data_IF_889128638175
#
_entry.id   IF_889128638175
#
_cell.length_a   1.000
_cell.length_b   1.000
_cell.length_c   1.000
_cell.angle_alpha   90.00
_cell.angle_beta   90.00
_cell.angle_gamma   90.00
#
_symmetry.space_group_name_H-M   'P 1'
#
loop_
_entity.id
_entity.type
_entity.pdbx_description
1 polymer ?
#
# COMPACT_ATOMS: atom_id res chain seq x y z
N UNK A 1 -31.74 -35.53 -16.77
CA UNK A 1 -33.08 -35.25 -16.90
C UNK A 1 -33.66 -33.99 -17.49
N UNK A 2 -34.25 -34.44 -18.58
CA UNK A 2 -34.97 -33.11 -19.06
C UNK A 2 -36.00 -32.98 -18.27
N UNK A 3 -36.70 -31.85 -18.09
CA UNK A 3 -37.80 -30.96 -17.36
C UNK A 3 -38.82 -31.13 -18.36
N UNK A 4 -39.93 -31.80 -17.84
CA UNK A 4 -41.00 -32.04 -18.46
C UNK A 4 -41.38 -30.77 -19.05
N UNK A 5 -42.22 -30.74 -20.71
CA UNK A 5 -42.59 -29.76 -21.28
C UNK A 5 -43.37 -28.87 -20.73
N UNK A 6 -43.28 -27.66 -20.80
CA UNK A 6 -44.06 -26.47 -19.93
C UNK A 6 -45.15 -26.24 -21.13
N UNK A 7 -46.58 -26.52 -21.13
CA UNK A 7 -47.14 -26.58 -22.34
C UNK A 7 -48.09 -25.08 -22.01
N UNK A 8 -48.20 -24.24 -21.30
CA UNK A 8 -48.38 -22.83 -21.28
C UNK A 8 -47.59 -21.81 -20.31
N UNK A 9 -47.45 -20.78 -21.01
CA UNK A 9 -46.25 -19.71 -19.44
C UNK A 9 -47.36 -19.21 -18.69
N UNK A 10 -47.54 -19.58 -17.28
CA UNK A 10 -48.02 -19.21 -16.15
C UNK A 10 -47.76 -17.90 -16.09
N UNK A 11 -48.69 -16.44 -16.79
CA UNK A 11 -48.62 -15.19 -16.56
C UNK A 11 -48.95 -15.04 -15.21
N UNK A 12 -48.39 -15.00 -13.94
CA UNK A 12 -49.25 -14.68 -12.87
C UNK A 12 -49.10 -12.84 -12.75
N UNK A 13 -50.00 -11.81 -13.14
CA UNK A 13 -49.76 -10.49 -12.23
C UNK A 13 -50.36 -10.41 -10.94
N UNK A 14 -49.38 -10.47 -9.99
CA UNK A 14 -50.56 -9.80 -9.01
C UNK A 14 -49.99 -8.28 -8.82
N UNK A 15 -51.33 -7.44 -8.76
CA UNK A 15 -51.33 -6.17 -8.47
C UNK A 15 -51.53 -5.97 -6.68
N UNK A 16 -50.19 -6.00 -6.37
CA UNK A 16 -50.76 -5.20 -4.55
C UNK A 16 -50.95 -4.19 -4.28
N UNK A 17 -52.22 -4.24 -4.06
CA UNK A 17 -53.31 -3.39 -4.15
C UNK A 17 -53.35 -2.56 -2.76
N UNK A 18 -52.29 -3.01 -1.61
CA UNK A 18 -51.87 -2.61 -0.19
C UNK A 18 -50.13 -2.89 0.30
N UNK A 19 -50.04 -1.82 1.30
CA UNK A 19 -48.63 -1.87 1.79
C UNK A 19 -47.87 -2.88 2.37
N UNK A 20 -48.78 -4.48 2.67
CA UNK A 20 -48.23 -5.17 3.27
C UNK A 20 -48.51 -6.61 2.91
N UNK A 21 -48.42 -6.55 1.06
CA UNK A 21 -49.04 -7.50 0.67
C UNK A 21 -47.98 -8.30 -0.05
N UNK A 22 -47.11 -9.81 0.41
CA UNK A 22 -46.52 -10.56 -0.59
C UNK A 22 -46.99 -11.11 -1.81
N UNK A 23 -47.01 -10.38 -3.23
CA UNK A 23 -47.12 -10.92 -4.13
C UNK A 23 -47.46 -12.22 -5.16
N UNK A 24 -45.99 -12.69 -4.64
CA UNK A 24 -45.92 -14.36 -4.64
C UNK A 24 -44.83 -15.03 -3.74
N UNK A 25 -45.38 -16.03 -3.61
CA UNK A 25 -45.05 -16.82 -2.80
C UNK A 25 -44.58 -18.64 -3.10
N UNK A 26 -43.81 -18.50 -3.27
CA UNK A 26 -43.19 -20.45 -3.75
C UNK A 26 -42.29 -20.86 -2.60
N UNK A 27 -42.74 -21.86 -2.52
CA UNK A 27 -42.06 -23.32 -1.10
C UNK A 27 -42.16 -24.62 -2.17
N UNK A 28 -40.86 -24.90 -2.21
CA UNK A 28 -40.38 -26.10 -2.28
C UNK A 28 -40.35 -26.67 -1.25
N UNK A 29 -40.81 -28.31 -1.15
CA UNK A 29 -40.22 -28.84 0.14
C UNK A 29 -40.14 -29.68 -0.14
N UNK A 30 -38.89 -31.00 0.71
CA UNK A 30 -38.43 -31.89 0.37
C UNK A 30 -37.16 -31.63 -0.13
N UNK A 31 -35.69 -32.90 0.62
CA UNK A 31 -34.56 -32.55 0.66
C UNK A 31 -33.56 -31.88 -1.04
N UNK A 32 -34.50 -32.10 -1.98
CA UNK A 32 -34.05 -31.70 -3.23
C UNK A 32 -34.82 -30.57 -4.05
N UNK A 33 -35.85 -30.03 -3.60
CA UNK A 33 -36.81 -29.04 -3.79
C UNK A 33 -35.91 -27.98 -4.14
N UNK A 34 -36.16 -27.46 -5.35
CA UNK A 34 -35.95 -26.26 -6.41
C UNK A 34 -37.40 -25.36 -6.41
N UNK A 35 -37.31 -24.00 -5.44
CA UNK A 35 -38.58 -22.84 -5.71
C UNK A 35 -38.51 -22.28 -6.51
N UNK A 36 -37.79 -22.00 -7.04
CA UNK A 36 -37.74 -21.16 -8.82
C UNK A 36 -35.91 -21.37 -9.45
N UNK A 37 -36.41 -21.61 -10.76
CA UNK A 37 -35.15 -22.37 -11.78
C UNK A 37 -35.43 -21.21 -12.95
N UNK A 38 -34.63 -20.53 -13.45
CA UNK A 38 -34.62 -19.77 -14.20
C UNK A 38 -33.15 -20.45 -15.52
N UNK A 39 -33.64 -20.42 -16.94
CA UNK A 39 -32.59 -20.74 -17.79
C UNK A 39 -32.88 -20.44 -18.67
N UNK A 40 -31.67 -19.84 -19.73
CA UNK A 40 -31.83 -20.03 -21.41
C UNK A 40 -30.02 -20.12 -21.84
N UNK A 41 -30.75 -20.19 -23.06
CA UNK A 41 -29.85 -21.14 -24.15
C UNK A 41 -28.80 -19.83 -24.65
N UNK A 42 -29.67 -18.69 -24.62
CA UNK A 42 -28.82 -17.30 -24.91
C UNK A 42 -27.20 -17.10 -24.35
N UNK A 43 -26.56 -16.85 -25.47
CA UNK A 43 -25.39 -16.06 -24.45
C UNK A 43 -25.43 -15.20 -23.97
N UNK A 44 -26.26 -14.16 -24.87
CA UNK A 44 -26.34 -12.70 -24.45
C UNK A 44 -27.39 -12.31 -23.67
N UNK A 45 -28.10 -13.56 -23.29
CA UNK A 45 -29.47 -13.21 -22.50
C UNK A 45 -29.16 -14.05 -21.08
N UNK A 46 -29.14 -13.32 -19.95
CA UNK A 46 -28.77 -14.08 -18.27
C UNK A 46 -30.38 -14.46 -18.36
N UNK A 47 -29.85 -15.81 -17.82
CA UNK A 47 -31.12 -16.30 -16.98
C UNK A 47 -30.77 -15.74 -15.73
N UNK A 48 -31.78 -14.75 -15.04
CA UNK A 48 -31.43 -14.19 -13.70
C UNK A 48 -32.96 -14.11 -13.44
N UNK A 49 -32.98 -14.08 -11.72
CA UNK A 49 -34.03 -13.46 -11.10
C UNK A 49 -33.76 -12.17 -10.85
N UNK A 50 -34.31 -11.33 -11.62
CA UNK A 50 -34.38 -9.91 -11.52
C UNK A 50 -35.22 -9.59 -9.98
N UNK A 51 -34.13 -8.74 -9.78
CA UNK A 51 -35.05 -7.96 -8.36
C UNK A 51 -34.80 -6.51 -7.97
N UNK A 52 -35.40 -5.43 -8.22
CA UNK A 52 -35.22 -3.90 -8.27
C UNK A 52 -36.73 -3.29 -7.15
N UNK A 53 -35.28 -2.19 -6.48
CA UNK A 53 -36.65 -1.35 -5.49
C UNK A 53 -36.22 0.14 -6.37
N UNK A 54 -36.94 1.09 -5.55
CA UNK A 54 -37.01 2.06 -6.01
C UNK A 54 -36.20 3.02 -4.95
N UNK A 55 -35.81 2.39 -3.63
CA UNK A 55 -36.02 3.46 -2.75
C UNK A 55 -34.96 2.55 -1.78
N UNK A 56 -34.06 2.91 -0.38
CA UNK A 56 -33.56 2.13 0.91
C UNK A 56 -34.37 0.59 0.53
N UNK A 57 -33.41 -0.33 -0.18
CA UNK A 57 -34.14 -1.20 0.12
C UNK A 57 -33.23 -2.56 -0.12
N UNK A 58 -33.23 -3.56 -0.06
CA UNK A 58 -32.33 -5.03 -0.88
C UNK A 58 -32.81 -5.45 -2.12
N UNK A 59 -32.26 -5.75 -2.88
CA UNK A 59 -32.86 -6.38 -3.94
C UNK A 59 -32.71 -8.04 -4.74
N UNK A 60 -32.15 -8.27 -3.62
CA UNK A 60 -31.36 -9.89 -3.40
C UNK A 60 -31.05 -9.92 -1.82
N UNK A 61 -32.34 -10.76 -1.15
CA UNK A 61 -31.74 -11.29 0.30
C UNK A 61 -31.82 -12.75 0.36
N UNK A 62 -30.52 -13.25 0.77
CA UNK A 62 -30.44 -14.79 1.16
C UNK A 62 -30.03 -14.75 2.56
N UNK A 63 -31.00 -16.01 3.46
CA UNK A 63 -30.68 -16.41 4.54
C UNK A 63 -30.66 -17.52 4.70
N UNK A 64 -29.30 -18.16 5.55
CA UNK A 64 -29.06 -19.22 5.64
C UNK A 64 -28.86 -19.72 7.22
N UNK A 65 -29.98 -20.26 8.08
CA UNK A 65 -30.26 -20.48 9.53
C UNK A 65 -31.55 -19.38 9.95
N UNK A 66 -31.34 -19.67 11.51
CA UNK A 66 -32.27 -19.02 12.58
C UNK A 66 -32.47 -17.72 12.30
N UNK A 67 -31.55 -17.01 11.58
CA UNK A 67 -32.21 -15.19 11.26
C UNK A 67 -31.48 -14.37 12.50
N UNK A 68 -30.48 -15.04 13.16
CA UNK A 68 -30.62 -14.36 14.52
C UNK A 68 -29.80 -12.94 14.42
N UNK A 69 -30.36 -11.94 14.73
CA UNK A 69 -30.47 -10.63 15.40
C UNK A 69 -29.28 -9.91 14.68
N UNK A 70 -28.87 -10.05 13.37
CA UNK A 70 -28.32 -9.21 12.80
C UNK A 70 -29.00 -7.96 12.23
N UNK A 71 -28.55 -6.30 12.33
CA UNK A 71 -29.30 -5.31 12.52
C UNK A 71 -30.39 -5.35 11.19
N UNK A 72 -31.69 -5.13 11.25
CA UNK A 72 -32.08 -4.88 10.15
C UNK A 72 -31.78 -3.89 8.93
N UNK A 73 -32.00 -4.41 8.09
CA UNK A 73 -31.17 -3.28 6.83
C UNK A 73 -31.57 -1.99 7.05
N UNK A 74 -30.36 -1.59 7.57
CA UNK A 74 -30.09 0.10 8.02
C UNK A 74 -29.61 0.97 6.73
N UNK A 75 -29.04 0.02 6.02
CA UNK A 75 -27.96 -0.03 4.41
C UNK A 75 -29.06 -0.58 3.34
N UNK A 76 -29.11 0.37 2.58
CA UNK A 76 -29.12 -0.19 1.18
C UNK A 76 -28.27 -1.55 0.51
N UNK A 77 -28.95 -2.44 -0.12
CA UNK A 77 -28.44 -3.41 -0.74
C UNK A 77 -28.63 -3.98 -1.87
N UNK A 78 -28.03 -3.79 -2.75
CA UNK A 78 -28.34 -4.71 -4.33
C UNK A 78 -28.46 -6.55 -4.01
N UNK A 79 -27.69 -6.90 -3.08
CA UNK A 79 -27.84 -8.32 -2.84
C UNK A 79 -26.83 -8.34 -1.18
N UNK A 80 -27.95 -9.12 -0.79
CA UNK A 80 -27.65 -9.06 1.03
C UNK A 80 -27.73 -10.49 1.29
N UNK A 81 -26.67 -11.42 1.39
CA UNK A 81 -26.02 -12.42 2.17
C UNK A 81 -26.16 -13.07 3.19
N UNK A 82 -26.26 -14.00 3.75
CA UNK A 82 -26.12 -13.74 5.56
C UNK A 82 -26.58 -15.60 5.64
N UNK A 83 -25.52 -16.10 6.25
CA UNK A 83 -25.76 -17.42 7.35
C UNK A 83 -24.40 -17.35 8.03
N UNK A 84 -25.45 -18.64 9.27
CA UNK A 84 -25.39 -18.41 10.83
C UNK A 84 -23.50 -18.89 10.78
N UNK A 85 -23.32 -20.02 9.94
CA UNK A 85 -21.98 -21.16 10.61
C UNK A 85 -21.22 -21.48 8.96
N UNK A 86 -21.62 -20.71 7.98
CA UNK A 86 -20.92 -20.53 6.71
C UNK A 86 -20.84 -19.37 5.97
N UNK A 87 -20.61 -19.46 4.41
CA UNK A 87 -20.17 -18.19 3.66
C UNK A 87 -21.60 -17.21 3.75
N UNK A 88 -21.99 -16.04 3.29
CA UNK A 88 -22.74 -15.49 3.41
C UNK A 88 -23.13 -15.25 1.81
N UNK A 89 -21.88 -15.27 1.06
CA UNK A 89 -21.91 -14.66 -0.30
C UNK A 89 -20.77 -15.86 -0.63
N UNK A 90 -20.57 -16.77 -1.38
CA UNK A 90 -19.86 -17.29 -1.93
C UNK A 90 -19.17 -17.10 -3.82
N UNK A 91 -18.26 -16.49 -4.24
CA UNK A 91 -18.03 -15.93 -5.67
C UNK A 91 -16.84 -16.99 -5.96
N UNK A 92 -16.88 -17.87 -7.14
CA UNK A 92 -15.85 -18.84 -7.34
C UNK A 92 -15.88 -18.54 -8.85
N UNK A 93 -14.59 -18.47 -9.50
CA UNK A 93 -14.76 -18.51 -11.17
C UNK A 93 -13.47 -19.44 -11.48
N UNK A 94 -13.43 -20.14 -12.37
CA UNK A 94 -12.15 -21.19 -13.20
C UNK A 94 -11.23 -20.15 -13.87
N UNK A 95 -11.71 -19.29 -14.62
CA UNK A 95 -10.65 -18.48 -15.26
C UNK A 95 -11.03 -17.30 -14.80
N UNK A 96 -11.61 -16.84 -14.58
CA UNK A 96 -11.55 -15.21 -13.72
C UNK A 96 -11.46 -14.48 -12.76
N UNK A 97 -11.96 -13.41 -12.07
CA UNK A 97 -12.07 -13.11 -10.68
C UNK A 97 -13.39 -13.74 -10.14
N UNK A 98 -13.30 -14.89 -9.43
CA UNK A 98 -14.64 -14.96 -8.57
C UNK A 98 -15.36 -13.75 -8.01
N UNK A 99 -15.14 -12.90 -7.27
CA UNK A 99 -15.68 -11.80 -6.93
C UNK A 99 -14.99 -10.14 -7.34
N UNK A 100 -15.81 -9.23 -7.93
CA UNK A 100 -15.32 -7.92 -8.61
C UNK A 100 -15.78 -6.58 -7.76
N UNK A 101 -15.44 -5.71 -7.52
CA UNK A 101 -15.75 -4.90 -6.72
C UNK A 101 -15.24 -3.62 -7.24
N UNK A 102 -15.81 -2.62 -8.13
CA UNK A 102 -15.61 -0.93 -8.63
C UNK A 102 -16.94 -0.17 -7.54
N UNK A 103 -16.18 0.94 -7.23
CA UNK A 103 -16.50 2.10 -7.02
C UNK A 103 -15.77 3.15 -8.05
N UNK A 104 -16.55 4.37 -8.11
CA UNK A 104 -16.43 5.53 -8.80
C UNK A 104 -16.80 6.51 -7.79
N UNK A 105 -16.54 6.20 -6.00
CA UNK A 105 -16.86 7.27 -5.22
C UNK A 105 -15.25 7.39 -4.92
N UNK A 106 -14.79 8.79 -4.71
CA UNK A 106 -13.84 9.06 -4.20
C UNK A 106 -14.05 8.87 -2.56
N UNK A 107 -14.76 8.94 -2.00
CA UNK A 107 -15.01 8.27 -0.69
C UNK A 107 -14.77 7.25 -0.11
N UNK A 108 -15.27 6.16 -1.30
CA UNK A 108 -15.63 5.10 -1.22
C UNK A 108 -14.97 3.92 -1.16
N UNK A 109 -14.90 2.57 -0.80
CA UNK A 109 -14.19 1.51 -1.31
C UNK A 109 -14.89 0.12 -2.78
N UNK A 110 -14.17 0.11 -3.43
CA UNK A 110 -14.75 -1.12 -4.50
C UNK A 110 -15.06 -2.56 -3.36
N UNK A 111 -13.80 -2.89 -2.84
CA UNK A 111 -14.18 -3.54 -1.77
C UNK A 111 -14.06 -3.51 -0.19
N UNK A 112 -14.60 -3.45 0.46
CA UNK A 112 -14.88 -3.25 1.86
C UNK A 112 -14.76 -4.46 2.98
N UNK A 113 -13.58 -4.82 3.89
CA UNK A 113 -13.81 -5.92 4.69
C UNK A 113 -13.33 -5.30 6.08
N UNK A 114 -14.45 -6.31 7.10
CA UNK A 114 -15.13 -5.35 8.38
C UNK A 114 -15.02 -6.71 9.29
N UNK A 115 -14.49 -6.53 10.46
CA UNK A 115 -14.65 -7.71 11.22
C UNK A 115 -14.63 -6.96 12.56
N UNK A 116 -15.77 -7.33 13.36
CA UNK A 116 -15.79 -6.96 14.80
C UNK A 116 -15.87 -7.87 15.86
N UNK A 117 -15.74 -8.76 15.74
CA UNK A 117 -15.10 -9.91 16.48
C UNK A 117 -13.76 -10.09 16.83
N UNK A 118 -12.85 -9.28 16.07
CA UNK A 118 -11.10 -9.56 16.51
C UNK A 118 -10.55 -10.72 15.29
N UNK A 119 -11.22 -11.01 14.65
CA UNK A 119 -10.34 -11.69 13.44
C UNK A 119 -10.27 -10.99 12.13
N UNK A 120 -9.53 -11.31 11.61
CA UNK A 120 -9.01 -10.30 10.21
C UNK A 120 -10.36 -10.10 9.67
N UNK A 121 -10.28 -8.84 8.77
CA UNK A 121 -11.09 -8.07 7.95
C UNK A 121 -11.18 -8.64 6.84
N UNK A 122 -10.40 -8.62 6.13
CA UNK A 122 -9.49 -9.77 4.96
C UNK A 122 -8.84 -10.21 4.81
N UNK A 123 -8.62 -11.80 4.69
CA UNK A 123 -7.65 -13.02 4.79
C UNK A 123 -7.35 -12.98 3.15
N UNK A 124 -5.91 -13.27 2.81
CA UNK A 124 -5.82 -13.97 1.40
C UNK A 124 -4.64 -14.83 1.39
N UNK A 125 -4.92 -15.94 0.60
CA UNK A 125 -4.04 -16.95 0.74
C UNK A 125 -3.72 -17.36 -0.70
N UNK A 126 -2.53 -17.73 -1.23
CA UNK A 126 -2.17 -17.81 -2.32
C UNK A 126 -1.15 -19.06 -2.59
N UNK A 127 -0.66 -19.75 -3.80
CA UNK A 127 0.56 -20.40 -3.85
C UNK A 127 1.64 -19.64 -4.45
N UNK A 128 0.86 -18.29 -5.34
CA UNK A 128 1.94 -17.22 -5.46
C UNK A 128 1.83 -16.06 -4.46
N UNK A 129 1.29 -13.94 -5.33
CA UNK A 129 1.05 -13.55 -4.17
C UNK A 129 -0.20 -13.64 -3.68
N UNK A 130 -0.55 -13.28 -2.76
CA UNK A 130 -1.62 -13.42 -1.69
C UNK A 130 -2.61 -12.07 -2.03
N UNK A 131 -1.80 -11.21 -2.17
CA UNK A 131 -2.28 -9.64 -2.10
C UNK A 131 -1.36 -8.91 -3.28
N UNK A 132 -1.77 -8.51 -4.29
CA UNK A 132 -1.20 -7.41 -4.92
C UNK A 132 -1.72 -6.03 -5.35
N UNK A 133 -0.78 -4.86 -4.93
CA UNK A 133 -1.53 -3.50 -4.86
C UNK A 133 -0.86 -2.37 -5.76
N UNK A 134 -1.66 -2.18 -6.40
CA UNK A 134 -0.69 -1.19 -7.47
C UNK A 134 -1.38 0.53 -6.76
N UNK A 135 -0.30 1.43 -6.31
CA UNK A 135 -0.61 2.51 -5.67
C UNK A 135 -0.13 2.90 -3.84
N UNK A 136 -0.52 3.31 -3.24
CA UNK A 136 0.02 3.70 -1.87
C UNK A 136 -0.64 2.46 -1.05
N UNK A 137 -0.23 2.10 -0.49
CA UNK A 137 -0.73 1.27 1.09
C UNK A 137 -0.61 2.01 2.48
N UNK A 138 -1.85 2.37 2.97
CA UNK A 138 -1.85 3.18 4.23
C UNK A 138 -2.15 2.11 5.27
N UNK A 139 -1.74 1.66 6.55
CA UNK A 139 -1.34 1.19 7.27
C UNK A 139 -1.40 1.79 8.24
N UNK A 140 -2.08 2.12 9.38
CA UNK A 140 -2.31 2.64 10.77
C UNK A 140 -2.32 2.15 11.97
N UNK A 141 -1.66 0.62 11.49
CA UNK A 141 -1.37 -0.62 12.69
C UNK A 141 0.14 -0.82 12.50
N UNK A 142 0.18 -1.97 12.92
CA UNK A 142 1.75 -2.41 12.82
C UNK A 142 1.84 -3.61 11.26
N UNK A 143 2.64 -3.61 10.95
CA UNK A 143 2.99 -4.67 9.62
C UNK A 143 3.91 -5.16 10.74
N UNK A 144 3.49 -6.67 10.43
CA UNK A 144 4.60 -8.27 11.08
C UNK A 144 4.73 -9.06 9.76
N UNK A 145 5.78 -9.47 9.21
CA UNK A 145 6.75 -10.09 8.57
C UNK A 145 7.17 -10.87 8.87
N UNK A 146 6.95 -12.23 8.48
CA UNK A 146 7.42 -13.66 9.21
C UNK A 146 8.70 -13.93 8.33
N UNK A 147 8.50 -13.45 7.02
CA UNK A 147 9.87 -13.68 5.86
C UNK A 147 10.48 -11.83 5.78
N UNK A 148 10.88 -12.43 4.92
CA UNK A 148 11.77 -10.81 4.19
C UNK A 148 11.53 -9.57 3.64
N UNK A 149 11.97 -8.44 3.54
CA UNK A 149 10.93 -7.41 2.85
C UNK A 149 11.96 -6.68 1.87
N UNK A 150 11.45 -7.23 0.92
CA UNK A 150 12.51 -7.14 -0.67
C UNK A 150 12.20 -5.29 -1.13
N UNK A 151 12.83 -4.29 -1.01
CA UNK A 151 13.01 -3.41 -1.14
C UNK A 151 13.93 -3.03 -2.85
N UNK A 152 13.68 -2.42 -3.93
CA UNK A 152 14.07 -1.46 -5.40
C UNK A 152 14.96 -0.52 -5.23
N UNK A 153 14.86 -0.14 -3.39
CA UNK A 153 15.68 1.47 -3.94
C UNK A 153 16.79 0.70 -3.05
N UNK A 154 17.91 2.30 -3.14
CA UNK A 154 18.89 1.72 -2.18
C UNK A 154 19.30 2.31 -0.76
N UNK A 155 18.70 3.04 0.30
CA UNK A 155 19.25 3.37 0.75
C UNK A 155 18.38 3.44 2.40
N UNK A 156 18.26 3.78 3.75
CA UNK A 156 17.27 4.10 4.84
C UNK A 156 17.72 5.34 5.19
N UNK A 157 16.39 6.32 4.81
CA UNK A 157 16.74 7.26 5.26
C UNK A 157 15.84 7.40 6.67
N UNK A 158 16.39 8.87 7.22
CA UNK A 158 15.26 9.36 8.22
C UNK A 158 15.05 10.88 7.79
N UNK A 159 13.77 12.29 8.02
CA UNK A 159 13.69 12.81 7.83
C UNK A 159 14.11 13.97 8.84
N UNK A 160 14.97 15.08 8.32
CA UNK A 160 15.34 15.82 9.61
C UNK A 160 14.88 17.42 8.73
N UNK A 161 14.75 17.83 10.11
CA UNK A 161 14.37 19.49 10.05
C UNK A 161 15.84 19.76 9.71
N UNK A 162 15.54 21.29 8.55
CA UNK A 162 16.70 21.90 7.86
C UNK A 162 16.26 23.31 7.89
N UNK A 163 17.26 24.04 7.42
CA UNK A 163 17.16 25.70 7.68
C UNK A 163 16.61 25.59 6.49
N UNK A 164 17.01 25.10 5.28
CA UNK A 164 16.56 25.52 4.45
C UNK A 164 16.73 24.44 3.28
N UNK A 165 15.79 24.37 2.00
CA UNK A 165 15.74 23.27 1.06
C UNK A 165 17.60 22.75 0.65
N UNK A 166 18.12 21.69 0.63
CA UNK A 166 19.01 21.27 0.69
C UNK A 166 19.11 20.21 -0.33
N UNK A 167 19.88 20.11 -1.52
CA UNK A 167 19.60 19.53 -2.70
C UNK A 167 20.19 18.23 -2.26
N UNK A 168 19.75 16.74 -3.07
CA UNK A 168 20.15 15.49 -2.83
C UNK A 168 21.59 15.22 -3.40
N UNK A 169 22.68 14.78 -2.63
CA UNK A 169 23.72 14.39 -2.88
C UNK A 169 24.28 15.45 -1.84
N UNK A 170 24.38 16.17 -1.22
CA UNK A 170 24.92 16.95 -0.19
C UNK A 170 24.86 16.01 1.11
N UNK A 171 26.35 16.46 1.79
CA UNK A 171 26.69 16.75 2.83
C UNK A 171 26.31 17.11 4.02
N UNK A 172 25.95 16.33 5.02
CA UNK A 172 24.86 17.40 5.94
C UNK A 172 25.62 17.36 7.38
N UNK A 173 25.76 18.84 7.98
CA UNK A 173 26.01 18.90 9.77
C UNK A 173 24.73 19.42 10.57
N UNK A 174 24.87 19.10 11.51
CA UNK A 174 23.36 19.25 12.20
C UNK A 174 24.03 20.51 12.67
N UNK A 175 23.29 21.75 13.15
CA UNK A 175 23.64 22.78 13.58
C UNK A 175 23.34 22.71 15.18
N UNK A 176 23.55 24.20 15.80
CA UNK A 176 22.85 24.45 17.16
C UNK A 176 21.62 24.76 17.55
N UNK A 177 20.64 24.98 16.54
CA UNK A 177 19.35 25.09 16.28
C UNK A 177 18.82 23.75 16.79
N UNK A 178 19.37 22.67 15.97
CA UNK A 178 19.04 21.11 15.66
C UNK A 178 18.37 20.79 14.12
N UNK A 179 18.71 21.41 13.39
CA UNK A 179 18.21 21.64 11.76
C UNK A 179 19.42 21.02 11.32
N UNK A 180 19.57 20.37 10.07
CA UNK A 180 20.35 20.18 9.79
C UNK A 180 21.09 21.43 7.95
N UNK A 181 22.15 21.24 7.97
CA UNK A 181 22.57 22.02 7.07
C UNK A 181 23.79 21.69 6.28
N UNK A 182 23.84 21.93 5.06
CA UNK A 182 24.69 21.87 4.35
C UNK A 182 26.33 22.15 5.27
N UNK A 183 27.36 20.58 5.17
CA UNK A 183 28.71 21.57 5.83
C UNK A 183 29.64 22.26 5.29
N UNK A 184 30.64 23.09 5.67
CA UNK A 184 31.39 23.95 5.59
C UNK A 184 32.66 23.95 6.12
N UNK A 185 32.99 23.09 6.65
CA UNK A 185 34.32 22.27 7.34
C UNK A 185 34.70 20.87 7.28
N UNK A 186 36.27 20.91 7.53
CA UNK A 186 36.76 19.15 7.33
C UNK A 186 36.64 18.52 8.56
N UNK A 187 36.26 17.20 8.38
CA UNK A 187 36.10 16.21 9.80
C UNK A 187 35.46 16.77 10.54
N UNK A 188 34.21 17.81 10.19
CA UNK A 188 33.47 18.06 10.75
C UNK A 188 32.43 16.85 12.29
N UNK A 189 32.58 16.56 13.55
CA UNK A 189 31.71 15.59 14.06
C UNK A 189 30.41 15.48 13.82
N UNK A 190 30.17 16.88 13.71
CA UNK A 190 28.48 17.27 14.11
C UNK A 190 27.76 16.28 12.30
N UNK A 191 28.85 15.75 11.69
CA UNK A 191 28.03 14.93 10.81
C UNK A 191 27.13 14.09 10.78
N UNK A 192 25.73 14.39 10.21
CA UNK A 192 24.48 13.26 10.03
C UNK A 192 24.09 12.78 8.58
N UNK A 193 24.84 12.82 7.51
CA UNK A 193 24.65 11.55 6.53
C UNK A 193 25.17 12.62 5.28
N UNK A 194 24.31 12.07 4.25
CA UNK A 194 24.23 12.76 2.79
C UNK A 194 23.06 12.65 2.20
N UNK A 195 22.26 13.65 1.86
CA UNK A 195 21.15 14.16 1.53
C UNK A 195 20.64 13.28 0.26
N UNK A 196 19.47 11.78 0.88
CA UNK A 196 19.13 10.88 -0.14
C UNK A 196 18.48 11.32 -1.46
N UNK A 197 18.59 10.80 -2.89
CA UNK A 197 17.63 11.14 -3.99
C UNK A 197 18.48 11.33 -5.02
N UNK A 198 19.56 11.34 -4.99
CA UNK A 198 20.73 11.82 -6.18
C UNK A 198 20.78 11.05 -7.20
N UNK A 199 20.95 11.02 -8.47
CA UNK A 199 21.59 10.17 -9.43
C UNK A 199 20.78 8.91 -9.52
N UNK A 200 19.71 9.49 -9.42
CA UNK A 200 18.70 8.05 -9.27
C UNK A 200 18.52 6.63 -8.54
N UNK A 201 18.95 7.14 -7.47
CA UNK A 201 19.18 6.28 -5.89
C UNK A 201 18.36 6.98 -5.31
N UNK A 202 17.11 6.45 -4.77
CA UNK A 202 15.80 6.99 -4.17
C UNK A 202 15.69 6.44 -2.54
N UNK A 203 15.76 6.36 -1.63
CA UNK A 203 15.63 6.20 -0.24
C UNK A 203 14.52 4.45 -0.20
N UNK A 204 14.93 3.77 0.27
CA UNK A 204 13.68 2.66 0.04
C UNK A 204 13.31 2.26 1.50
N UNK A 205 13.36 3.05 2.28
CA UNK A 205 12.74 3.40 3.92
C UNK A 205 12.88 4.85 4.17
N UNK A 206 12.23 5.67 4.59
CA UNK A 206 12.55 6.88 4.99
C UNK A 206 11.40 6.86 6.18
N UNK A 207 12.43 7.60 7.46
CA UNK A 207 11.95 7.41 9.06
C UNK A 207 11.15 8.74 9.12
N UNK A 208 10.33 9.01 9.91
CA UNK A 208 9.93 10.04 10.86
C UNK A 208 9.84 11.11 9.65
N UNK A 209 8.97 10.31 8.82
CA UNK A 209 8.01 11.50 7.48
C UNK A 209 6.48 11.94 8.06
N UNK A 210 6.44 13.31 8.55
CA UNK A 210 5.48 14.06 8.96
C UNK A 210 5.48 15.30 8.45
N UNK A 211 4.16 16.17 8.27
CA UNK A 211 4.35 17.02 8.44
C UNK A 211 5.03 18.49 9.07
N UNK A 212 5.89 19.37 9.21
CA UNK A 212 6.62 20.34 9.90
C UNK A 212 6.42 21.97 8.89
N UNK A 213 6.39 22.60 9.96
CA UNK A 213 6.75 24.15 9.70
C UNK A 213 8.03 24.77 8.85
N UNK A 214 8.76 23.20 9.30
CA UNK A 214 10.40 23.85 8.29
C UNK A 214 10.27 23.06 7.24
N UNK A 215 11.22 23.36 6.45
CA UNK A 215 11.81 21.96 5.06
C UNK A 215 12.25 21.09 5.85
N UNK A 216 11.78 19.52 5.55
CA UNK A 216 12.12 18.56 5.96
C UNK A 216 13.18 17.91 5.14
N UNK A 217 13.92 17.43 4.90
CA UNK A 217 15.16 16.15 4.46
C UNK A 217 15.82 15.03 4.62
N UNK A 218 15.29 14.19 3.53
CA UNK A 218 15.47 12.67 3.54
C UNK A 218 17.01 12.64 4.02
N UNK A 219 17.93 12.02 5.03
CA UNK A 219 18.97 11.94 5.13
C UNK A 219 19.35 10.76 5.29
N UNK A 220 20.18 9.74 4.01
CA UNK A 220 20.74 8.45 4.05
C UNK A 220 21.69 8.05 5.32
N UNK A 221 21.34 7.61 6.51
CA UNK A 221 21.56 6.78 7.28
C UNK A 221 22.54 5.25 7.55
N UNK A 222 22.40 4.89 6.40
CA UNK A 222 22.90 3.15 5.68
C UNK A 222 22.40 3.34 4.19
N UNK A 223 23.27 2.47 3.86
CA UNK A 223 22.84 2.29 1.97
C UNK A 223 23.88 3.14 1.19
N UNK A 224 23.42 2.49 0.10
CA UNK A 224 24.31 3.49 -1.28
C UNK A 224 23.19 4.72 -1.29
N UNK A 225 23.98 5.77 -1.53
CA UNK A 225 23.66 7.19 -1.84
C UNK A 225 24.88 7.74 -3.15
N UNK A 226 24.14 8.77 -3.70
CA UNK A 226 24.88 9.41 -4.85
C UNK A 226 25.60 10.80 -3.83
N UNK A 227 26.38 11.61 -3.98
CA UNK A 227 27.43 11.91 -2.82
C UNK A 227 28.60 12.96 -3.67
N UNK A 228 28.07 14.54 -3.12
CA UNK A 228 28.96 15.07 -3.96
C UNK A 228 30.08 15.50 -3.05
N UNK A 229 31.38 14.99 -4.36
CA UNK A 229 32.58 14.93 -3.39
C UNK A 229 34.01 15.59 -4.28
N UNK A 230 34.75 16.51 -3.50
CA UNK A 230 35.66 16.84 -4.07
C UNK A 230 37.34 16.35 -3.51
N UNK A 231 37.47 15.94 -4.79
CA UNK A 231 39.03 15.60 -5.16
C UNK A 231 39.80 16.66 -5.64
N UNK A 232 39.87 17.74 -4.89
CA UNK A 232 40.68 19.18 -5.78
C UNK A 232 42.09 19.22 -5.14
N UNK A 233 42.04 18.37 -3.74
CA UNK A 233 43.47 18.35 -2.51
C UNK A 233 44.22 17.18 -2.55
N UNK A 234 42.77 15.92 -3.20
CA UNK A 234 43.44 14.48 -2.81
C UNK A 234 42.83 13.78 -3.92
N UNK A 235 43.05 12.86 -4.41
CA UNK A 235 42.17 11.75 -5.43
C UNK A 235 41.50 10.74 -4.40
N UNK A 236 40.12 10.33 -4.67
CA UNK A 236 39.63 9.41 -4.23
C UNK A 236 39.52 8.21 -5.05
N UNK A 237 39.66 7.34 -4.27
CA UNK A 237 39.77 5.59 -4.53
C UNK A 237 38.93 5.24 -4.42
N UNK A 238 38.12 3.74 -5.16
CA UNK A 238 37.26 2.73 -4.31
C UNK A 238 38.15 2.20 -2.92
N UNK A 239 36.93 2.47 -2.38
CA UNK A 239 36.93 1.64 -1.00
C UNK A 239 37.67 3.05 -0.01
N UNK A 240 37.91 3.97 -0.07
CA UNK A 240 38.50 5.36 0.56
C UNK A 240 36.94 5.76 1.58
N UNK A 241 37.89 6.08 2.75
CA UNK A 241 36.74 6.35 3.81
C UNK A 241 36.68 7.85 3.31
N UNK A 242 35.46 8.63 3.47
CA UNK A 242 35.09 9.82 3.18
C UNK A 242 34.74 10.57 4.30
N UNK A 243 34.96 11.62 4.65
CA UNK A 243 34.71 12.89 5.37
C UNK A 243 34.14 14.27 5.31
N UNK A 244 33.90 15.33 5.85
CA UNK A 244 33.08 16.48 4.95
C UNK A 244 34.57 16.84 4.96
N UNK A 245 34.42 18.42 3.63
CA UNK A 245 34.93 18.89 3.17
C UNK A 245 34.91 20.39 3.52
N UNK A 246 35.44 21.01 3.34
CA UNK A 246 35.90 22.68 3.73
C UNK A 246 34.79 22.90 2.33
N UNK A 247 34.80 22.40 1.07
CA UNK A 247 33.79 22.73 0.15
C UNK A 247 32.26 22.58 0.47
N UNK A 248 31.58 23.51 0.17
CA UNK A 248 30.37 23.15 1.04
C UNK A 248 29.50 22.38 0.36
N UNK A 249 28.87 21.47 1.36
CA UNK A 249 28.07 20.01 1.23
C UNK A 249 28.61 19.13 0.38
N UNK A 250 30.29 18.69 0.17
CA UNK A 250 30.65 18.07 -0.19
C UNK A 250 31.55 16.96 0.62
N UNK A 251 31.89 15.64 0.56
CA UNK A 251 33.06 14.70 1.14
C UNK A 251 34.16 14.92 0.76
N UNK A 252 35.19 14.77 1.57
CA UNK A 252 36.52 14.89 1.11
C UNK A 252 37.01 12.99 1.11
N UNK A 253 38.25 12.65 0.98
CA UNK A 253 38.95 11.63 1.18
C UNK A 253 39.04 12.03 2.87
N UNK A 254 39.07 10.91 3.52
CA UNK A 254 39.65 10.95 5.19
C UNK A 254 40.92 10.70 5.12
N UNK A 255 42.25 11.49 5.01
CA UNK A 255 43.43 11.06 5.18
C UNK A 255 44.05 11.14 6.11
N UNK A 256 43.46 12.10 7.40
CA UNK A 256 44.21 12.28 8.34
C UNK A 256 43.02 11.49 9.33
N UNK A 257 43.64 10.70 9.72
CA UNK A 257 43.05 9.51 10.78
C UNK A 257 43.36 10.06 12.29
N UNK A 258 43.64 10.77 12.86
CA UNK A 258 43.13 11.44 14.03
C UNK A 258 42.45 12.29 14.04
N UNK A 259 41.90 12.82 12.85
CA UNK A 259 40.49 13.54 12.94
C UNK A 259 39.19 12.97 12.59
N UNK A 260 39.56 11.45 11.67
CA UNK A 260 38.49 10.95 11.01
C UNK A 260 37.67 10.26 12.36
N UNK A 261 38.02 9.81 13.65
CA UNK A 261 37.40 9.51 14.30
C UNK A 261 35.85 10.23 14.75
N UNK A 262 34.74 9.61 14.54
CA UNK A 262 33.11 10.49 14.44
C UNK A 262 32.68 11.53 13.34
N UNK A 263 33.48 11.29 12.49
CA UNK A 263 33.90 12.53 11.35
C UNK A 263 33.50 11.41 9.93
N UNK A 264 33.12 10.43 10.00
CA UNK A 264 34.04 9.36 8.64
C UNK A 264 32.24 9.49 8.00
N UNK A 265 31.75 9.46 7.73
CA UNK A 265 30.62 9.61 6.61
C UNK A 265 30.23 7.79 6.14
N UNK A 266 31.47 7.45 5.14
CA UNK A 266 31.19 6.16 4.91
C UNK A 266 32.52 5.55 3.56
N UNK A 267 32.54 4.47 2.20
CA UNK A 267 33.37 4.35 1.62
C UNK A 267 32.68 4.67 0.39
N UNK A 268 34.10 5.37 -0.31
CA UNK A 268 33.46 5.55 -1.81
C UNK A 268 33.54 4.17 -2.44
N UNK A 269 32.36 4.22 -3.54
CA UNK A 269 32.42 2.76 -4.38
C UNK A 269 32.63 3.58 -5.70
N UNK A 270 32.85 4.13 -6.31
CA UNK A 270 33.84 4.72 -6.75
C UNK A 270 34.85 5.76 -6.83
N UNK A 271 35.54 5.91 -7.94
CA UNK A 271 36.73 6.87 -7.74
C UNK A 271 36.67 7.76 -8.55
N UNK A 272 37.59 9.34 -8.03
CA UNK A 272 37.41 10.55 -8.76
C UNK A 272 38.66 11.29 -8.50
N UNK A 273 39.30 11.31 -9.60
CA UNK A 273 40.95 11.48 -9.60
C UNK A 273 41.14 12.97 -9.93
N UNK A 274 40.48 13.79 -9.83
CA UNK A 274 41.32 15.83 -10.14
C UNK A 274 39.24 16.08 -9.93
N UNK A 275 39.26 17.39 -8.65
CA UNK A 275 37.89 18.37 -9.19
C UNK A 275 36.44 17.89 -8.56
N UNK A 276 35.75 18.01 -8.93
CA UNK A 276 34.60 18.05 -7.56
C UNK A 276 33.56 17.44 -9.10
N UNK A 277 32.66 15.98 -8.47
CA UNK A 277 31.73 15.64 -8.90
C UNK A 277 30.54 15.00 -7.73
N UNK A 278 29.66 14.18 -8.43
CA UNK A 278 29.09 13.21 -7.51
C UNK A 278 29.28 11.52 -8.02
N UNK A 279 29.74 10.82 -6.86
CA UNK A 279 29.51 9.32 -7.01
C UNK A 279 29.18 8.73 -6.10
N UNK A 280 28.91 7.13 -6.26
CA UNK A 280 28.05 6.54 -5.29
C UNK A 280 29.21 6.37 -4.11
N UNK A 281 28.43 6.15 -2.86
CA UNK A 281 29.42 6.11 -1.67
C UNK A 281 28.09 4.94 -0.68
N UNK A 282 29.16 4.59 -0.06
CA UNK A 282 28.32 3.55 1.06
C UNK A 282 28.45 3.98 2.23
N UNK A 283 26.91 4.85 2.69
CA UNK A 283 26.82 5.14 3.82
C UNK A 283 27.31 4.34 4.92
N UNK A 284 27.86 4.42 6.07
CA UNK A 284 28.22 3.69 7.35
C UNK A 284 28.68 4.80 7.92
N UNK A 285 28.04 5.51 8.85
CA UNK A 285 28.44 6.74 9.91
C UNK A 285 28.93 5.72 10.98
N UNK A 286 30.24 6.43 11.58
CA UNK A 286 30.95 5.84 12.40
C UNK A 286 31.73 6.53 13.10
#
# INVERSE_FOLDING_TARGET
>A
MTPPPISKPIISKVNPLQAEQTGFFVQAKGPEGVAVYAATSDSQIAATLGAFTDANGTGVHGIVGAGSGHPSATSTAGVWGECDSGDGVYGASANWNGVEGDSWSAAHAGVAGQNNAGGPGVWGSSTGNAGQFEGNVLVTGTITVGGDIVLQNADCAEDFDAESHVQPGTVVVMDESGNVRACDSEYATAVVGVVSGAGGLQPGITLDRRESATPRTPIALTGKVYCKVDATHSPINIGDLLTTSATQGHAMRASDRSRAFGSVIGKALSGLAQGRDMIPVLVTLQ
#
